data_IF_737265254169
#
_entry.id   IF_737265254169
#
_cell.length_a   1.000
_cell.length_b   1.000
_cell.length_c   1.000
_cell.angle_alpha   90.00
_cell.angle_beta   90.00
_cell.angle_gamma   90.00
#
_symmetry.space_group_name_H-M   'P 1'
#
loop_
_entity.id
_entity.type
_entity.pdbx_description
1 polymer ?
#
# COMPACT_ATOMS: atom_id res chain seq x y z
N UNK A 1 19.46 7.92 4.21
CA UNK A 1 18.92 6.33 4.55
C UNK A 1 17.91 6.87 3.90
N UNK A 2 16.80 5.86 3.41
CA UNK A 2 15.68 5.93 3.31
C UNK A 2 15.05 5.09 4.08
N UNK A 3 14.62 5.47 4.99
CA UNK A 3 13.85 4.80 6.34
C UNK A 3 12.35 4.13 5.79
N UNK A 4 12.12 3.09 5.10
CA UNK A 4 10.62 3.00 4.85
C UNK A 4 10.02 2.22 6.26
N UNK A 5 8.85 2.49 6.71
CA UNK A 5 7.85 2.62 7.26
C UNK A 5 6.90 1.13 6.67
N UNK A 6 6.52 0.44 7.80
CA UNK A 6 5.75 -0.57 7.51
C UNK A 6 4.35 -0.07 7.45
N UNK A 7 3.78 -0.30 6.46
CA UNK A 7 2.02 0.16 6.30
C UNK A 7 0.92 -1.51 6.17
N UNK A 8 -0.43 -1.16 7.09
CA UNK A 8 -0.51 -2.28 6.71
C UNK A 8 -2.13 -1.82 6.91
N UNK A 9 -2.92 -1.91 5.82
CA UNK A 9 -4.40 -1.71 5.30
C UNK A 9 -5.42 -2.75 5.33
N UNK A 10 -6.40 -2.28 6.05
CA UNK A 10 -7.50 -3.57 6.10
C UNK A 10 -8.02 -4.08 4.16
N UNK A 11 -7.95 -5.21 3.92
CA UNK A 11 -8.86 -5.79 2.81
C UNK A 11 -10.00 -5.08 2.70
N UNK A 12 -11.16 -5.15 3.50
CA UNK A 12 -12.12 -4.87 3.81
C UNK A 12 -12.69 -2.85 3.36
N UNK A 13 -11.54 -2.10 3.85
CA UNK A 13 -11.09 -0.71 3.63
C UNK A 13 -10.50 -0.36 2.18
N UNK A 14 -10.38 -1.10 1.35
CA UNK A 14 -9.71 -1.04 0.22
C UNK A 14 -10.75 -1.90 -0.97
N UNK A 15 -12.27 -2.56 -0.23
CA UNK A 15 -13.40 -2.45 -1.06
C UNK A 15 -13.41 -3.17 -1.94
N UNK A 16 -12.69 -3.12 -3.11
CA UNK A 16 -12.25 -3.94 -4.45
C UNK A 16 -11.18 -3.80 -5.02
N UNK A 17 -10.50 -2.98 -4.25
CA UNK A 17 -8.52 -2.62 -4.67
C UNK A 17 -8.21 -4.27 -4.98
N UNK A 18 -7.92 -4.54 -6.48
CA UNK A 18 -6.74 -5.54 -6.42
C UNK A 18 -5.89 -5.41 -5.91
N UNK A 19 -4.77 -5.90 -5.36
CA UNK A 19 -3.08 -5.81 -5.03
C UNK A 19 -2.62 -4.95 -6.39
N UNK A 20 -2.94 -5.76 -7.18
CA UNK A 20 -1.85 -4.84 -8.48
C UNK A 20 -2.29 -3.26 -8.60
N UNK A 21 -3.68 -2.82 -8.39
CA UNK A 21 -4.05 -1.39 -8.21
C UNK A 21 -3.73 -0.72 -7.21
N UNK A 22 -3.31 -1.31 -6.16
CA UNK A 22 -2.28 -0.72 -4.56
C UNK A 22 -1.45 -0.62 -5.41
N UNK A 23 -0.46 -1.23 -5.79
CA UNK A 23 1.08 -1.32 -6.64
C UNK A 23 0.64 -0.39 -7.44
N UNK A 24 0.16 -0.09 -8.32
CA UNK A 24 0.16 1.26 -9.19
C UNK A 24 -0.11 2.06 -8.55
N UNK A 25 -0.99 2.20 -7.84
CA UNK A 25 -1.38 3.72 -7.09
C UNK A 25 0.12 4.05 -6.30
N UNK A 26 0.61 2.87 -5.59
CA UNK A 26 1.62 3.27 -4.81
C UNK A 26 3.05 4.18 -5.48
N UNK A 27 2.98 2.98 -6.62
CA UNK A 27 3.80 3.56 -7.64
C UNK A 27 3.90 5.03 -8.23
N UNK A 28 2.70 5.38 -8.66
CA UNK A 28 2.72 6.86 -9.03
C UNK A 28 2.64 7.71 -7.92
N UNK A 29 2.00 7.42 -6.37
CA UNK A 29 2.24 8.38 -5.48
C UNK A 29 3.99 8.41 -5.15
N UNK A 30 4.41 7.38 -4.83
CA UNK A 30 6.44 7.48 -4.36
C UNK A 30 6.86 7.57 -5.18
N UNK A 31 6.51 7.29 -6.59
CA UNK A 31 7.62 7.04 -7.91
C UNK A 31 8.25 6.31 -7.70
N UNK A 32 8.01 4.75 -6.47
CA UNK A 32 9.04 3.85 -6.76
C UNK A 32 8.65 2.54 -6.87
N UNK A 33 9.03 1.35 -7.34
CA UNK A 33 8.83 0.28 -7.14
C UNK A 33 8.26 -0.15 -5.81
N UNK A 34 6.86 -0.13 -5.50
CA UNK A 34 5.97 -0.94 -3.73
C UNK A 34 5.26 -2.07 -4.07
N UNK A 35 6.48 -3.25 -3.32
CA UNK A 35 5.71 -4.35 -3.60
C UNK A 35 4.39 -4.69 -2.27
N UNK A 36 3.59 -4.79 -2.33
CA UNK A 36 2.06 -5.25 -1.75
C UNK A 36 1.85 -6.60 -1.56
N UNK A 37 2.09 -7.20 -0.44
CA UNK A 37 1.66 -8.85 0.06
C UNK A 37 0.44 -8.48 0.62
N UNK A 38 -0.29 -9.53 0.55
CA UNK A 38 -1.75 -9.76 1.22
C UNK A 38 -1.74 -10.74 2.19
N UNK A 39 -1.68 -10.45 3.59
CA UNK A 39 -1.25 -11.54 4.67
C UNK A 39 -2.72 -11.77 5.39
N UNK A 40 -3.48 -12.54 5.52
CA UNK A 40 -4.89 -12.34 6.62
C UNK A 40 -5.49 -11.47 6.05
N UNK A 41 -6.14 -10.80 5.38
CA UNK A 41 -6.82 -10.20 4.48
C UNK A 41 -6.76 -8.36 4.84
N UNK A 42 -5.53 -8.46 4.90
CA UNK A 42 -4.61 -7.32 5.54
C UNK A 42 -3.54 -7.09 4.01
N UNK A 43 -3.54 -5.78 3.85
CA UNK A 43 -2.35 -5.62 2.22
C UNK A 43 -1.31 -4.72 3.50
N UNK A 44 0.00 -5.60 2.99
CA UNK A 44 1.51 -5.07 3.40
C UNK A 44 2.31 -4.69 3.00
N UNK A 45 2.81 -3.65 3.11
CA UNK A 45 4.28 -3.04 2.16
C UNK A 45 4.55 -1.97 2.97
N UNK A 46 5.92 -1.54 2.22
CA UNK A 46 6.62 -0.89 2.88
C UNK A 46 7.29 0.54 2.06
N UNK A 47 6.66 1.57 2.70
CA UNK A 47 6.92 2.94 1.90
C UNK A 47 7.61 3.82 2.62
N UNK A 48 8.35 4.81 2.10
CA UNK A 48 8.96 6.28 2.62
C UNK A 48 7.88 6.89 3.79
N UNK A 49 6.40 7.08 4.13
CA UNK A 49 5.99 7.69 5.00
C UNK A 49 4.48 6.29 5.40
N UNK A 50 4.05 6.80 6.47
CA UNK A 50 2.93 6.20 6.55
C UNK A 50 1.62 6.63 5.54
N UNK A 51 0.61 5.44 4.52
CA UNK A 51 0.03 5.68 3.87
C UNK A 51 -1.15 5.32 4.09
N UNK A 52 -2.35 6.63 4.47
CA UNK A 52 -3.82 6.22 5.02
C UNK A 52 -4.87 5.92 3.69
N UNK A 53 -5.73 5.13 4.43
CA UNK A 53 -6.58 4.66 3.61
C UNK A 53 -7.77 5.98 2.28
N UNK A 54 -7.41 6.93 2.38
CA UNK A 54 -7.92 8.12 2.03
C UNK A 54 -7.12 8.51 0.83
N UNK A 55 -5.88 8.45 1.15
CA UNK A 55 -4.94 8.21 -0.25
C UNK A 55 -4.62 7.26 -1.38
N UNK A 56 -5.56 5.90 -0.91
CA UNK A 56 -5.58 5.05 -1.79
C UNK A 56 -6.78 4.78 -2.92
N UNK A 57 -7.82 5.64 -2.28
CA UNK A 57 -9.62 5.90 -2.57
C UNK A 57 -9.74 6.12 -4.12
#
# INVERSE_FOLDING_TARGET
MTTNVRNTLGADATGYIRRERLQDRLRVIFKLPITVELRNDRFVFYAPRLVTEDEIE
#
